data_IF_166929932860
#
_entry.id   IF_166929932860
#
_cell.length_a   1.000
_cell.length_b   1.000
_cell.length_c   1.000
_cell.angle_alpha   90.00
_cell.angle_beta   90.00
_cell.angle_gamma   90.00
#
_symmetry.space_group_name_H-M   'P 1'
#
loop_
_entity.id
_entity.type
_entity.pdbx_description
1 polymer ?
#
# COMPACT_ATOMS: atom_id res chain seq x y z
N UNK A 1 3.29 -10.81 -5.95
CA UNK A 1 5.24 -11.45 -5.52
C UNK A 1 5.78 -10.98 -6.35
N UNK A 2 6.16 -11.93 -7.29
CA UNK A 2 7.15 -12.11 -8.58
C UNK A 2 7.57 -10.26 -8.90
N UNK A 3 6.39 -9.70 -9.33
CA UNK A 3 7.24 -8.15 -9.47
C UNK A 3 8.21 -7.46 -8.22
N UNK A 4 7.59 -7.65 -6.74
CA UNK A 4 8.24 -7.24 -5.37
C UNK A 4 9.61 -7.89 -5.30
N UNK A 5 9.55 -8.94 -5.93
CA UNK A 5 10.80 -9.59 -5.86
C UNK A 5 11.85 -9.04 -7.09
N UNK A 6 11.60 -8.56 -7.77
CA UNK A 6 12.70 -7.13 -8.64
C UNK A 6 13.38 -6.23 -7.38
N UNK A 7 12.61 -6.06 -6.24
CA UNK A 7 13.68 -5.20 -5.30
C UNK A 7 14.39 -5.82 -4.95
N UNK A 8 15.20 -7.29 -4.89
CA UNK A 8 16.37 -8.29 -4.38
C UNK A 8 16.01 -7.69 -2.70
N UNK A 9 17.39 -7.46 -2.09
CA UNK A 9 17.66 -7.23 -0.85
C UNK A 9 17.09 -5.85 0.23
N UNK A 10 16.46 -5.18 -1.31
CA UNK A 10 16.19 -3.97 -0.77
C UNK A 10 14.72 -3.76 0.01
N UNK A 11 13.63 -4.83 -0.08
CA UNK A 11 12.73 -5.39 0.09
C UNK A 11 12.03 -6.28 1.29
N UNK A 12 11.36 -6.09 1.99
CA UNK A 12 10.91 -7.15 2.73
C UNK A 12 9.30 -7.49 2.34
N UNK A 13 8.81 -8.78 1.99
CA UNK A 13 7.96 -8.85 1.90
C UNK A 13 6.95 -10.14 3.38
N UNK A 14 5.78 -9.61 3.59
CA UNK A 14 5.18 -10.26 4.66
C UNK A 14 4.37 -10.61 4.04
N UNK A 15 4.01 -12.18 3.72
CA UNK A 15 2.73 -12.73 3.19
C UNK A 15 2.11 -13.04 4.04
N UNK A 16 0.83 -12.10 4.98
CA UNK A 16 -0.21 -12.47 5.74
C UNK A 16 -1.49 -13.29 5.27
N UNK A 17 -1.58 -14.82 5.18
CA UNK A 17 -2.28 -15.49 5.14
C UNK A 17 -3.57 -15.48 6.04
N UNK A 18 -4.70 -14.81 6.03
CA UNK A 18 -5.96 -14.46 6.55
C UNK A 18 -7.07 -15.41 6.96
N UNK A 19 -6.50 -16.65 7.28
CA UNK A 19 -7.02 -17.71 7.76
C UNK A 19 -7.63 -18.43 6.29
N UNK A 20 -6.99 -18.49 4.87
CA UNK A 20 -7.13 -19.12 4.03
C UNK A 20 -7.74 -20.94 4.06
N UNK A 21 -9.01 -20.84 3.08
CA UNK A 21 -9.44 -22.69 2.98
C UNK A 21 -8.63 -23.53 1.79
N UNK A 22 -8.34 -22.73 0.75
CA UNK A 22 -7.86 -22.97 -0.31
C UNK A 22 -5.83 -23.46 -0.41
N UNK A 23 -5.51 -23.52 -1.53
CA UNK A 23 -4.22 -23.69 -2.00
C UNK A 23 -3.17 -22.01 -1.41
N UNK A 24 -3.84 -20.90 -1.02
CA UNK A 24 -3.31 -19.86 -0.55
C UNK A 24 -2.03 -20.13 0.05
N UNK A 25 -2.48 -20.82 1.13
CA UNK A 25 -1.53 -20.69 2.22
C UNK A 25 0.07 -22.02 1.97
N UNK A 26 -0.21 -22.52 1.34
CA UNK A 26 0.45 -23.59 0.34
C UNK A 26 1.53 -23.49 -0.57
N UNK A 27 0.91 -22.10 -1.12
CA UNK A 27 1.37 -21.05 -1.97
C UNK A 27 2.86 -20.16 -1.67
N UNK A 28 2.32 -19.13 -0.39
CA UNK A 28 2.78 -18.54 0.51
C UNK A 28 3.93 -19.06 0.88
N UNK A 29 4.01 -20.27 1.33
CA UNK A 29 4.66 -21.26 2.08
C UNK A 29 6.02 -21.61 1.30
N UNK A 30 5.74 -22.01 -0.03
CA UNK A 30 6.45 -22.03 -0.75
C UNK A 30 7.20 -20.91 -1.55
N UNK A 31 6.64 -19.81 -1.32
CA UNK A 31 7.32 -18.33 -1.85
C UNK A 31 8.62 -18.74 -0.55
N UNK A 32 8.49 -18.11 0.83
CA UNK A 32 9.07 -18.54 1.71
C UNK A 32 10.21 -19.55 1.84
N UNK A 33 9.67 -20.76 1.44
CA UNK A 33 10.87 -21.56 1.39
C UNK A 33 12.16 -21.04 0.35
N UNK A 34 11.19 -20.52 -1.04
CA UNK A 34 12.06 -20.01 -2.22
C UNK A 34 13.08 -19.20 -1.69
N UNK A 35 12.40 -17.82 -1.11
CA UNK A 35 13.37 -16.88 -0.83
C UNK A 35 13.42 -16.15 0.48
N UNK A 36 13.75 -17.50 1.62
CA UNK A 36 13.63 -17.26 2.83
C UNK A 36 14.19 -15.61 3.31
N UNK A 37 15.50 -14.94 2.68
CA UNK A 37 15.76 -13.87 3.25
C UNK A 37 15.03 -12.51 2.94
N UNK A 38 13.74 -12.81 2.06
CA UNK A 38 12.86 -11.88 1.47
C UNK A 38 11.79 -11.97 1.94
N UNK A 39 11.00 -13.11 1.83
CA UNK A 39 9.60 -13.31 1.95
C UNK A 39 9.55 -14.03 3.55
N UNK A 40 8.82 -13.31 4.11
CA UNK A 40 8.37 -14.60 5.40
C UNK A 40 6.93 -14.19 5.04
N UNK A 41 5.94 -15.87 5.78
CA UNK A 41 4.85 -16.02 5.58
C UNK A 41 4.33 -16.40 6.91
N UNK A 42 2.90 -15.28 7.21
CA UNK A 42 2.33 -15.76 8.83
C UNK A 42 0.93 -16.06 8.85
N UNK A 43 0.44 -17.21 8.95
CA UNK A 43 -0.74 -18.08 8.60
C UNK A 43 -1.86 -17.53 9.96
N UNK A 44 -2.65 -17.01 10.01
CA UNK A 44 -3.80 -16.51 11.43
C UNK A 44 -4.93 -16.80 10.77
N UNK A 45 -5.94 -17.07 11.99
CA UNK A 45 -7.53 -16.95 12.34
C UNK A 45 -7.53 -15.87 10.89
N UNK A 46 -9.10 -16.09 10.44
CA UNK A 46 -9.76 -14.90 9.79
C UNK A 46 -10.10 -13.60 10.60
N UNK A 47 -9.27 -12.59 9.97
CA UNK A 47 -9.98 -11.16 10.80
C UNK A 47 -10.26 -9.98 10.12
N UNK A 48 -9.93 -10.64 8.38
CA UNK A 48 -10.16 -9.58 7.20
C UNK A 48 -9.19 -8.43 7.03
N UNK A 49 -9.29 -7.81 6.12
CA UNK A 49 -8.21 -7.05 5.41
C UNK A 49 -7.54 -6.22 6.43
N UNK A 50 -8.50 -5.43 7.59
CA UNK A 50 -7.36 -4.77 8.41
C UNK A 50 -6.49 -5.78 9.33
N UNK A 51 -6.87 -6.82 10.09
CA UNK A 51 -6.63 -7.37 10.97
C UNK A 51 -5.23 -7.94 9.87
N UNK A 52 -5.26 -8.08 8.75
CA UNK A 52 -4.03 -8.10 7.74
C UNK A 52 -3.16 -7.00 7.68
N UNK A 53 -3.46 -5.77 7.69
CA UNK A 53 -2.37 -5.23 7.67
C UNK A 53 -2.29 -4.78 8.79
N UNK A 54 -2.69 -4.65 9.96
CA UNK A 54 -1.98 -4.99 11.50
C UNK A 54 -1.27 -5.19 11.63
N UNK A 55 -1.37 -6.93 11.49
CA UNK A 55 -0.06 -7.96 11.78
C UNK A 55 0.87 -7.52 10.75
N UNK A 56 0.87 -7.31 9.39
CA UNK A 56 2.17 -6.76 8.64
C UNK A 56 2.70 -5.76 9.08
N UNK A 57 1.90 -5.08 9.86
CA UNK A 57 3.08 -3.39 10.22
C UNK A 57 3.67 -4.02 11.56
N UNK A 58 2.99 -4.77 12.49
CA UNK A 58 3.58 -5.35 13.39
C UNK A 58 4.85 -5.86 13.32
N UNK A 59 5.04 -6.58 12.34
CA UNK A 59 6.36 -7.44 11.77
C UNK A 59 6.93 -6.95 11.03
N UNK A 60 6.28 -5.41 10.30
CA UNK A 60 7.61 -5.04 9.19
C UNK A 60 8.73 -4.50 9.65
N UNK A 61 10.27 -4.50 9.04
CA UNK A 61 11.44 -4.19 9.60
C UNK A 61 12.02 -2.70 9.02
N UNK A 62 11.55 -2.98 7.64
CA UNK A 62 11.85 -1.95 6.75
C UNK A 62 11.91 -0.45 7.00
N UNK A 63 12.22 0.57 6.66
CA UNK A 63 12.21 1.90 6.77
C UNK A 63 10.56 2.45 6.38
N UNK A 64 10.08 1.76 5.14
CA UNK A 64 8.70 2.34 5.03
C UNK A 64 7.88 1.04 4.63
N UNK A 65 6.28 1.22 5.05
CA UNK A 65 5.61 0.09 4.89
C UNK A 65 4.71 0.80 3.72
N UNK A 66 3.92 -0.37 3.00
CA UNK A 66 3.23 -0.29 2.02
C UNK A 66 2.55 -1.81 2.05
N UNK A 67 1.06 -1.46 1.88
CA UNK A 67 0.26 -2.48 2.06
C UNK A 67 0.17 -3.03 -0.16
N UNK A 68 0.34 -4.24 -0.48
CA UNK A 68 -0.18 -4.62 -1.90
C UNK A 68 -1.32 -5.82 -1.73
N UNK A 69 -2.18 -5.33 -1.90
CA UNK A 69 -3.04 -6.73 -2.61
C UNK A 69 -3.08 -7.80 -2.96
N UNK A 70 -3.91 -8.62 -2.50
CA UNK A 70 -3.41 -10.20 -3.45
C UNK A 70 -3.70 -10.09 -4.84
N UNK A 71 -4.81 -9.76 -5.75
CA UNK A 71 -5.04 -9.62 -6.71
C UNK A 71 -4.50 -7.79 -7.45
N UNK A 72 -3.39 -7.34 -6.86
CA UNK A 72 -2.88 -6.50 -7.31
C UNK A 72 -1.16 -6.72 -7.82
N UNK A 73 -0.58 -5.91 -8.47
CA UNK A 73 1.31 -5.96 -8.42
C UNK A 73 1.66 -4.35 -8.60
N UNK A 74 2.95 -4.25 -8.73
CA UNK A 74 3.73 -3.32 -8.76
C UNK A 74 4.20 -3.17 -9.85
N UNK A 75 4.66 -1.74 -10.81
CA UNK A 75 5.69 -1.93 -11.75
C UNK A 75 6.76 -1.56 -11.11
N UNK A 76 7.93 -2.95 -11.45
CA UNK A 76 9.33 -3.42 -11.25
C UNK A 76 9.90 -1.71 -11.56
N UNK A 77 9.76 -1.29 -12.63
CA UNK A 77 10.73 -0.26 -13.00
C UNK A 77 10.02 1.17 -11.86
N UNK A 78 8.90 1.17 -11.76
CA UNK A 78 8.74 2.05 -10.67
C UNK A 78 9.04 1.77 -9.16
N UNK A 79 9.11 0.10 -9.15
CA UNK A 79 9.92 -0.26 -7.84
C UNK A 79 11.14 0.69 -7.63
N UNK A 80 12.30 0.29 -8.50
CA UNK A 80 13.29 0.56 -8.50
C UNK A 80 13.38 2.36 -8.13
N UNK A 81 12.59 2.67 -9.09
CA UNK A 81 12.68 4.49 -8.68
C UNK A 81 12.48 4.71 -7.17
N UNK A 82 11.18 4.09 -6.31
CA UNK A 82 10.52 4.05 -5.05
C UNK A 82 12.35 3.80 -4.47
N UNK A 83 12.72 2.62 -4.70
CA UNK A 83 13.90 2.13 -3.32
C UNK A 83 15.28 3.56 -4.00
N UNK A 84 15.37 3.66 -5.00
CA UNK A 84 16.16 4.20 -5.08
C UNK A 84 16.07 5.77 -4.22
N UNK A 85 15.29 5.85 -4.47
CA UNK A 85 14.50 7.58 -3.77
C UNK A 85 14.82 7.19 -2.75
N UNK A 86 14.27 5.80 -1.55
CA UNK A 86 14.22 6.02 -0.35
C UNK A 86 15.91 5.86 0.04
N UNK A 87 16.63 5.12 -0.53
CA UNK A 87 18.51 5.40 -0.07
C UNK A 87 19.10 6.82 -0.42
N UNK A 88 18.17 7.41 -1.54
CA UNK A 88 19.06 9.06 -1.17
C UNK A 88 18.42 9.45 0.01
N UNK A 89 17.01 9.41 0.36
CA UNK A 89 16.61 9.97 1.56
C UNK A 89 17.35 9.90 2.97
N UNK A 90 17.64 8.40 2.96
CA UNK A 90 18.16 7.74 4.11
C UNK A 90 20.04 8.48 4.21
N UNK A 91 20.12 8.63 3.32
CA UNK A 91 22.28 9.10 2.84
C UNK A 91 22.24 10.47 3.36
N UNK A 92 20.50 11.32 3.20
CA UNK A 92 20.98 12.53 3.44
C UNK A 92 20.29 12.71 4.46
N UNK A 93 19.54 11.87 5.69
CA UNK A 93 19.38 11.81 6.73
C UNK A 93 17.96 12.49 6.80
N UNK A 94 16.85 12.27 6.23
CA UNK A 94 16.15 12.99 5.71
C UNK A 94 14.65 11.92 4.91
N UNK A 95 14.79 11.17 5.72
CA UNK A 95 13.29 9.93 5.59
C UNK A 95 11.86 10.80 6.06
N UNK A 96 11.23 10.38 5.45
CA UNK A 96 9.91 11.25 5.41
C UNK A 96 8.65 10.36 6.17
N UNK A 97 7.60 11.34 6.61
CA UNK A 97 6.45 10.37 7.22
C UNK A 97 5.53 9.54 6.61
N UNK A 98 5.23 10.12 5.38
CA UNK A 98 4.59 9.77 3.70
C UNK A 98 5.13 9.64 2.32
N UNK A 99 5.02 8.83 1.48
CA UNK A 99 5.73 8.91 0.13
C UNK A 99 4.41 9.04 -0.51
N UNK A 100 4.08 9.65 -1.72
CA UNK A 100 2.91 9.62 -2.54
C UNK A 100 3.40 8.70 -4.11
N UNK A 101 2.92 8.00 -4.54
CA UNK A 101 3.22 7.21 -5.81
C UNK A 101 1.75 7.45 -6.73
N UNK A 102 1.99 7.53 -8.08
CA UNK A 102 1.01 7.19 -8.55
C UNK A 102 0.45 5.50 -8.82
N UNK A 103 -0.90 5.62 -9.18
CA UNK A 103 -1.47 3.93 -9.62
C UNK A 103 -2.50 4.02 -10.92
N UNK A 104 -1.96 3.12 -11.32
CA UNK A 104 -3.07 2.61 -12.60
C UNK A 104 -4.13 1.86 -12.47
N UNK A 105 -5.26 2.27 -12.61
CA UNK A 105 -6.35 1.25 -13.11
C UNK A 105 -6.00 0.45 -14.23
N UNK A 106 -6.28 -0.92 -13.98
CA UNK A 106 -5.51 -1.75 -15.02
C UNK A 106 -6.98 -2.37 -15.27
N UNK A 107 -7.84 -2.55 -16.29
CA UNK A 107 -8.79 -3.46 -16.48
C UNK A 107 -8.81 -3.54 -18.03
N UNK A 108 -9.75 -5.03 -18.54
CA UNK A 108 -9.39 -5.34 -19.80
C UNK A 108 -9.37 -4.68 -20.38
N UNK A 109 -8.47 -4.29 -21.55
CA UNK A 109 -8.47 -3.05 -22.86
C UNK A 109 -8.53 -1.82 -22.54
N UNK A 110 -8.41 -2.00 -21.35
CA UNK A 110 -8.17 0.33 -20.75
C UNK A 110 -7.09 0.16 -19.33
N UNK A 111 -6.68 1.20 -19.53
CA UNK A 111 -5.74 1.64 -18.39
C UNK A 111 -5.98 3.17 -17.96
N UNK A 112 -6.14 3.57 -16.87
CA UNK A 112 -5.84 4.91 -16.40
C UNK A 112 -5.20 5.29 -15.31
N UNK A 113 -4.47 5.99 -15.75
CA UNK A 113 -2.93 6.34 -14.45
C UNK A 113 -3.55 7.61 -13.53
N UNK A 114 -3.99 7.51 -12.38
CA UNK A 114 -4.61 8.61 -11.74
C UNK A 114 -2.79 9.31 -10.85
N UNK A 115 -2.67 10.61 -11.15
CA UNK A 115 -1.54 11.31 -10.67
C UNK A 115 -2.12 12.23 -9.99
N UNK A 116 -1.00 13.20 -9.23
CA UNK A 116 -0.95 14.02 -8.51
C UNK A 116 0.09 14.90 -8.75
N UNK A 117 0.94 15.05 -9.77
CA UNK A 117 1.76 16.19 -10.30
C UNK A 117 1.23 17.47 -10.75
N UNK A 118 -0.05 17.86 -10.70
CA UNK A 118 -0.80 19.25 -10.48
C UNK A 118 -1.40 19.23 -9.20
N UNK A 119 -1.00 18.49 -7.84
CA UNK A 119 -1.36 19.00 -6.84
C UNK A 119 -0.13 18.72 -5.68
N UNK A 120 0.54 18.18 -6.02
CA UNK A 120 2.02 17.52 -4.79
C UNK A 120 3.36 17.71 -5.65
N UNK A 121 4.11 19.14 -5.41
CA UNK A 121 5.60 18.70 -5.10
C UNK A 121 6.40 17.44 -5.57
N UNK A 122 6.60 17.57 -7.16
CA UNK A 122 7.19 16.68 -7.26
C UNK A 122 8.91 16.52 -6.80
N UNK A 123 9.50 15.80 -6.33
CA UNK A 123 11.14 14.78 -6.53
C UNK A 123 11.49 15.89 -5.42
N UNK A 124 10.97 16.43 -3.86
CA UNK A 124 11.63 17.40 -3.28
C UNK A 124 10.60 16.90 -1.89
N UNK A 125 11.28 16.97 -0.72
CA UNK A 125 10.50 16.95 0.20
C UNK A 125 9.75 18.22 0.97
N UNK A 126 8.35 18.09 1.22
CA UNK A 126 7.06 19.20 1.59
C UNK A 126 6.35 18.87 2.56
N UNK A 127 5.47 20.07 2.84
CA UNK A 127 4.64 20.55 3.94
C UNK A 127 3.65 20.34 3.10
N UNK A 128 2.21 20.15 4.10
CA UNK A 128 1.27 20.96 4.05
C UNK A 128 0.47 22.19 3.15
N UNK A 129 1.66 22.62 3.66
CA UNK A 129 1.56 24.69 3.06
C UNK A 129 1.91 24.37 1.48
N UNK A 130 2.67 23.13 1.33
CA UNK A 130 3.25 22.95 0.03
C UNK A 130 2.44 22.68 -1.06
N UNK A 131 0.62 21.87 -0.56
CA UNK A 131 -0.14 20.95 -0.88
C UNK A 131 -1.10 21.83 -1.72
N UNK A 132 -1.52 21.54 -3.16
CA UNK A 132 -2.38 21.77 -4.08
C UNK A 132 -4.25 21.13 -3.45
N UNK A 133 -4.40 21.77 -4.36
CA UNK A 133 -6.15 21.29 -4.23
C UNK A 133 -6.39 19.80 -4.95
N UNK A 134 -7.05 18.95 -3.86
CA UNK A 134 -6.98 17.93 -4.98
C UNK A 134 -8.27 17.53 -5.56
N UNK A 135 -7.90 16.93 -6.85
CA UNK A 135 -9.42 16.24 -7.95
C UNK A 135 -10.11 15.87 -7.10
N UNK A 136 -11.28 15.67 -7.45
CA UNK A 136 -12.64 14.87 -6.87
C UNK A 136 -12.49 13.32 -7.01
N UNK A 137 -11.85 12.99 -8.43
CA UNK A 137 -11.30 11.73 -9.38
C UNK A 137 -9.95 11.55 -8.69
N UNK A 138 -9.76 12.20 -8.18
CA UNK A 138 -7.81 11.76 -7.71
C UNK A 138 -6.98 12.00 -6.12
N UNK A 139 -8.02 11.77 -5.58
CA UNK A 139 -7.97 11.46 -4.20
C UNK A 139 -6.66 10.57 -3.67
N UNK A 140 -6.24 10.87 -2.74
CA UNK A 140 -5.29 9.63 -2.21
C UNK A 140 -6.17 8.26 -1.62
N UNK A 141 -5.40 6.95 -2.18
CA UNK A 141 -6.14 5.96 -1.97
C UNK A 141 -4.76 5.05 -1.06
N UNK A 142 -4.91 3.73 -0.81
CA UNK A 142 -3.42 3.09 -0.24
C UNK A 142 -3.24 2.59 -1.19
N UNK A 143 -3.61 2.37 -2.60
CA UNK A 143 -2.44 2.14 -3.62
C UNK A 143 -1.60 3.24 -3.79
N UNK A 144 -1.84 4.59 -3.29
CA UNK A 144 -0.98 5.90 -3.48
C UNK A 144 0.00 5.81 -2.46
N UNK A 145 -0.18 5.35 -1.37
CA UNK A 145 0.88 6.17 -0.25
C UNK A 145 1.67 4.79 0.44
N UNK A 146 2.99 5.38 0.52
CA UNK A 146 4.02 4.53 1.56
C UNK A 146 4.61 4.99 2.98
N UNK A 147 4.39 4.92 3.84
CA UNK A 147 4.33 5.46 5.15
C UNK A 147 5.55 4.93 5.99
N UNK A 148 6.33 5.70 6.44
CA UNK A 148 7.41 5.05 7.52
C UNK A 148 6.98 4.59 8.70
N UNK A 149 7.32 3.19 8.31
CA UNK A 149 7.29 2.67 9.45
C UNK A 149 7.49 2.44 10.83
N UNK A 150 8.09 3.33 11.58
CA UNK A 150 8.24 4.08 12.72
C UNK A 150 7.37 5.04 12.87
N UNK A 151 6.99 5.84 12.20
CA UNK A 151 6.31 6.77 12.28
C UNK A 151 4.34 6.27 12.38
N UNK A 152 3.92 4.66 11.58
CA UNK A 152 2.96 4.56 11.38
C UNK A 152 2.66 3.93 13.08
N UNK A 153 3.67 3.46 13.01
CA UNK A 153 3.70 2.30 14.85
C UNK A 153 3.76 3.58 15.84
N UNK A 154 4.48 4.77 15.59
CA UNK A 154 4.32 5.77 16.98
C UNK A 154 2.89 6.40 16.92
N UNK A 155 1.78 6.36 15.89
CA UNK A 155 0.78 6.94 16.14
C UNK A 155 -0.38 5.81 16.13
N UNK A 156 -0.06 4.66 16.76
CA UNK A 156 -0.63 3.50 17.31
C UNK A 156 -2.27 3.21 16.23
N UNK A 157 -1.59 3.12 14.83
CA UNK A 157 -2.81 3.05 13.83
C UNK A 157 -3.81 1.54 14.02
N UNK A 158 -4.72 1.32 14.52
CA UNK A 158 -5.27 -0.25 14.44
C UNK A 158 -6.57 -0.07 13.45
N UNK A 159 -6.64 -0.83 12.54
CA UNK A 159 -7.75 -1.14 11.86
C UNK A 159 -8.35 -1.97 12.34
N UNK A 160 -9.75 -1.73 11.80
CA UNK A 160 -10.96 -2.65 12.69
C UNK A 160 -10.98 -4.15 12.23
N UNK A 161 -11.31 -5.29 12.79
CA UNK A 161 -11.09 -6.27 12.38
C UNK A 161 -12.53 -7.01 11.33
N UNK A 162 -12.79 -7.55 10.42
CA UNK A 162 -13.83 -7.77 10.00
C UNK A 162 -15.05 -6.79 9.15
N UNK A 163 -14.27 -5.88 9.14
CA UNK A 163 -14.88 -4.23 8.86
C UNK A 163 -14.18 -4.12 7.47
N UNK A 164 -15.27 -3.61 6.34
CA UNK A 164 -14.82 -3.43 4.86
C UNK A 164 -14.21 -1.61 4.46
N UNK A 165 -13.69 -1.39 3.85
CA UNK A 165 -13.38 0.09 3.70
C UNK A 165 -12.33 0.16 4.62
N UNK A 166 -11.95 -0.16 5.63
CA UNK A 166 -10.92 0.33 6.41
C UNK A 166 -9.29 0.96 5.48
N UNK A 167 -8.94 0.48 4.42
CA UNK A 167 -8.46 1.38 3.53
C UNK A 167 -8.65 2.88 3.72
N UNK A 168 -9.65 3.11 3.69
CA UNK A 168 -9.87 4.76 4.02
C UNK A 168 -9.37 4.81 5.65
N UNK A 169 -9.81 4.38 6.25
CA UNK A 169 -8.70 4.53 7.70
C UNK A 169 -7.35 4.40 7.49
N UNK A 170 -6.81 3.63 6.91
CA UNK A 170 -5.34 3.55 6.75
C UNK A 170 -4.63 5.03 6.09
N UNK A 171 -5.63 5.51 5.15
CA UNK A 171 -4.95 6.72 4.62
C UNK A 171 -5.08 7.38 5.20
N UNK A 172 -6.70 8.27 5.50
CA UNK A 172 -7.02 9.26 6.31
C UNK A 172 -6.13 9.79 7.93
N UNK A 173 -6.33 8.69 8.85
CA UNK A 173 -5.83 8.51 9.72
C UNK A 173 -5.20 8.98 10.17
N UNK A 174 -3.78 8.65 9.76
CA UNK A 174 -2.27 9.10 9.71
C UNK A 174 -2.17 10.83 9.25
N UNK A 175 -3.35 11.23 8.16
CA UNK A 175 -3.16 12.52 7.64
C UNK A 175 -2.33 13.52 8.61
N UNK A 176 -3.57 13.40 9.48
CA UNK A 176 -3.07 15.23 10.38
C UNK A 176 -2.16 14.98 11.37
N UNK A 177 -1.45 13.86 11.35
CA UNK A 177 0.01 13.76 11.67
C UNK A 177 1.14 13.83 11.24
N UNK A 178 0.90 13.87 10.39
CA UNK A 178 2.13 13.80 9.07
C UNK A 178 2.69 15.17 8.79
N UNK A 179 4.01 15.23 8.71
CA UNK A 179 4.72 17.05 8.80
C UNK A 179 5.15 16.73 7.14
N UNK A 180 5.76 15.66 6.76
CA UNK A 180 6.91 15.75 6.15
C UNK A 180 6.39 14.67 4.51
N UNK A 181 6.73 14.93 3.46
CA UNK A 181 6.22 14.42 2.40
C UNK A 181 6.98 14.14 1.31
N UNK A 182 7.00 13.53 0.66
CA UNK A 182 7.61 13.16 -1.15
C UNK A 182 6.87 12.36 -1.84
N UNK A 183 6.65 13.46 -3.18
CA UNK A 183 5.68 12.81 -4.45
C UNK A 183 6.68 12.10 -5.35
N UNK A 184 6.47 10.93 -5.64
CA UNK A 184 7.43 10.43 -6.91
C UNK A 184 6.26 10.01 -7.66
N UNK A 185 7.01 10.93 -9.40
CA UNK A 185 5.21 11.21 -10.55
C UNK A 185 5.77 9.42 -11.22
N UNK A 186 5.75 8.50 -11.05
CA UNK A 186 5.57 6.99 -10.99
C UNK A 186 4.35 6.32 -11.02
N UNK A 187 4.08 5.67 -12.06
CA UNK A 187 2.53 4.64 -11.89
C UNK A 187 3.31 3.45 -11.28
N UNK A 188 3.29 3.41 -10.39
CA UNK A 188 4.19 2.31 -8.87
C UNK A 188 2.92 1.29 -9.08
N UNK A 189 1.56 1.68 -8.79
CA UNK A 189 0.62 0.66 -7.71
C UNK A 189 -0.38 0.07 -9.26
N UNK A 190 -0.61 -0.97 -9.42
CA UNK A 190 -1.31 -1.56 -10.71
C UNK A 190 -2.51 -2.33 -10.12
N UNK A 191 -3.45 -1.70 -10.23
CA UNK A 191 -4.81 -2.00 -9.05
C UNK A 191 -5.79 -2.80 -10.35
N UNK A 192 -6.11 -3.94 -10.39
CA UNK A 192 -6.96 -4.60 -11.09
C UNK A 192 -8.57 -4.40 -10.92
N UNK A 193 -9.00 -4.12 -11.99
CA UNK A 193 -10.66 -4.12 -11.11
C UNK A 193 -11.65 -4.63 -12.69
N UNK A 194 -12.33 -5.16 -12.33
CA UNK A 194 -13.27 -6.01 -13.22
C UNK A 194 -13.79 -7.19 -12.71
N UNK A 195 -13.40 -7.69 -11.67
CA UNK A 195 -13.82 -9.24 -11.31
C UNK A 195 -15.52 -8.83 -10.38
N UNK A 196 -15.85 -10.01 -10.49
CA UNK A 196 -17.49 -9.46 -10.21
C UNK A 196 -17.56 -9.82 -8.27
N UNK A 197 -16.56 -10.33 -7.54
CA UNK A 197 -16.50 -10.48 -6.34
C UNK A 197 -15.48 -9.61 -5.62
N UNK A 198 -14.87 -8.15 -6.37
CA UNK A 198 -14.30 -7.10 -5.13
C UNK A 198 -15.41 -6.55 -4.60
N UNK A 199 -14.88 -6.26 -3.26
CA UNK A 199 -15.12 -5.12 -2.32
C UNK A 199 -16.40 -3.78 -3.14
N UNK A 200 -15.88 -3.49 -4.47
CA UNK A 200 -16.40 -1.94 -5.17
C UNK A 200 -17.45 -2.82 -5.93
N UNK A 201 -17.84 -3.53 -5.84
CA UNK A 201 -18.98 -4.21 -7.04
C UNK A 201 -20.15 -3.39 -5.77
N UNK A 202 -20.91 -2.60 -7.02
CA UNK A 202 -22.36 -2.32 -6.64
C UNK A 202 -23.33 -2.80 -5.61
N UNK A 203 -23.45 -3.99 -5.70
CA UNK A 203 -24.34 -4.90 -4.96
C UNK A 203 -23.38 -4.95 -3.88
N UNK A 204 -22.05 -5.44 -3.75
CA UNK A 204 -21.49 -5.04 -2.34
C UNK A 204 -21.50 -4.38 -1.78
N UNK A 205 -21.45 -3.09 -2.11
CA UNK A 205 -21.00 -1.18 -1.56
C UNK A 205 -23.06 -1.72 -0.93
N UNK A 206 -23.52 -1.70 -1.99
CA UNK A 206 -25.19 -1.27 -1.43
C UNK A 206 -25.50 -2.84 0.24
N UNK A 207 -25.12 -3.71 0.26
CA UNK A 207 -25.26 -4.42 1.41
C UNK A 207 -24.35 -4.10 2.28
N UNK A 208 -23.27 -3.30 2.16
CA UNK A 208 -22.43 -2.88 3.37
C UNK A 208 -22.53 -1.62 3.81
N UNK A 209 -23.35 -0.57 3.49
CA UNK A 209 -23.46 0.66 3.46
C UNK A 209 -22.86 1.39 5.11
N UNK A 210 -23.75 0.62 5.73
CA UNK A 210 -23.50 0.99 6.82
C UNK A 210 -22.18 0.85 7.68
N UNK A 211 -20.65 0.39 6.79
CA UNK A 211 -20.03 0.20 7.17
C UNK A 211 -18.92 1.51 6.73
N UNK A 212 -20.07 2.23 5.77
CA UNK A 212 -19.61 3.33 4.91
C UNK A 212 -19.91 4.41 6.22
N UNK A 213 -20.83 4.42 7.13
CA UNK A 213 -21.37 5.95 7.58
C UNK A 213 -20.65 5.81 8.86
#
# INVERSE_FOLDING_TARGET
IETLLSGGKDVEIILVDDGSTDKTGEIADKYANDYPDIIRVVHKENGGHGSGVNKGLELAKGFYYKVVDSDDWVSEESLKEVLKTIKKLKKENNLVDMMVVNYVYEKEGSKKVISYENTLPTNKVFGWDEVGKFRKDAYLLMHSVIYNTEFLKSINIKLPEHTFYVDNIFVYYPLPKIKTMYYINTPFYRYFIGRDDQSVNEKTMIKRIDQQL
#
